data_IF_287681144007
#
_entry.id   IF_287681144007
#
_cell.length_a   1.000
_cell.length_b   1.000
_cell.length_c   1.000
_cell.angle_alpha   90.00
_cell.angle_beta   90.00
_cell.angle_gamma   90.00
#
_symmetry.space_group_name_H-M   'P 1'
#
loop_
_entity.id
_entity.type
_entity.pdbx_description
1 polymer ?
#
# COMPACT_ATOMS: atom_id res chain seq x y z
N UNK A 1 3.74 -28.66 18.05
CA UNK A 1 4.15 -30.22 17.55
C UNK A 1 2.66 -31.05 17.49
N UNK A 2 2.27 -31.22 16.27
CA UNK A 2 1.16 -31.97 16.33
C UNK A 2 1.78 -33.34 16.23
N UNK A 3 1.09 -34.45 16.96
CA UNK A 3 0.74 -36.00 16.86
C UNK A 3 0.56 -36.29 15.77
N UNK A 4 0.90 -36.70 14.85
CA UNK A 4 0.33 -37.67 13.78
C UNK A 4 -0.63 -38.53 14.52
N UNK A 5 -2.04 -38.29 13.99
CA UNK A 5 -3.02 -38.99 14.35
C UNK A 5 -2.94 -40.29 13.55
N UNK A 6 -2.71 -41.70 14.36
CA UNK A 6 -2.58 -42.90 14.15
C UNK A 6 -3.93 -43.24 13.06
N UNK A 7 -3.56 -43.84 11.71
CA UNK A 7 -4.27 -44.10 10.47
C UNK A 7 -5.43 -45.52 10.75
N UNK A 8 -6.80 -45.04 11.12
CA UNK A 8 -7.77 -45.92 12.06
C UNK A 8 -7.58 -47.22 10.79
N UNK A 9 -7.67 -48.63 11.58
CA UNK A 9 -8.31 -49.55 10.58
C UNK A 9 -9.65 -49.72 10.72
N UNK A 10 -10.06 -49.90 9.55
CA UNK A 10 -11.40 -50.21 9.47
C UNK A 10 -11.74 -51.85 8.47
N UNK A 11 -12.28 -52.41 9.95
CA UNK A 11 -12.50 -54.24 9.34
C UNK A 11 -14.07 -54.51 9.29
N UNK A 12 -14.58 -53.25 9.82
CA UNK A 12 -16.27 -54.08 10.04
C UNK A 12 -17.31 -52.30 9.03
N UNK A 13 -18.31 -52.77 8.90
CA UNK A 13 -19.18 -51.15 8.23
C UNK A 13 -19.28 -50.04 9.97
N UNK A 14 -18.95 -50.80 11.37
CA UNK A 14 -19.34 -50.00 12.14
C UNK A 14 -17.87 -49.41 12.32
N UNK A 15 -17.25 -49.93 12.57
CA UNK A 15 -15.85 -48.89 12.01
C UNK A 15 -15.39 -47.94 11.22
N UNK A 16 -16.38 -48.28 9.93
CA UNK A 16 -16.25 -47.09 9.12
C UNK A 16 -17.11 -46.21 9.63
N UNK A 17 -18.20 -46.09 10.43
CA UNK A 17 -19.28 -45.05 10.33
C UNK A 17 -18.13 -44.24 11.53
N UNK A 18 -17.93 -45.05 12.19
CA UNK A 18 -16.97 -44.20 13.49
C UNK A 18 -16.09 -43.66 12.81
N UNK A 19 -14.80 -43.99 12.13
CA UNK A 19 -14.09 -43.39 11.14
C UNK A 19 -14.37 -42.17 10.46
N UNK A 20 -15.72 -42.11 9.88
CA UNK A 20 -16.39 -40.67 9.41
C UNK A 20 -16.91 -39.74 10.14
N UNK A 21 -17.13 -40.44 11.33
CA UNK A 21 -17.58 -39.49 12.53
C UNK A 21 -16.48 -38.42 13.52
N UNK A 22 -15.20 -39.27 13.76
CA UNK A 22 -14.33 -38.87 14.02
C UNK A 22 -13.39 -37.86 12.54
N UNK A 23 -14.07 -37.89 11.58
CA UNK A 23 -13.10 -37.16 10.47
C UNK A 23 -13.75 -35.82 10.66
N UNK A 24 -15.11 -35.80 10.88
CA UNK A 24 -16.21 -34.94 10.92
C UNK A 24 -15.98 -34.27 11.54
N UNK A 25 -16.12 -34.70 13.01
CA UNK A 25 -15.31 -33.66 14.31
C UNK A 25 -14.23 -33.30 13.83
N UNK A 26 -12.83 -33.80 13.70
CA UNK A 26 -11.45 -33.46 13.06
C UNK A 26 -11.57 -31.93 12.26
N UNK A 27 -12.08 -31.96 11.29
CA UNK A 27 -12.66 -31.17 10.54
C UNK A 27 -13.54 -29.52 11.06
N UNK A 28 -14.77 -30.34 12.02
CA UNK A 28 -15.36 -29.39 12.02
C UNK A 28 -14.44 -28.31 13.43
N UNK A 29 -13.29 -29.06 14.08
CA UNK A 29 -12.83 -28.90 15.24
C UNK A 29 -11.75 -28.09 14.55
N UNK A 30 -11.01 -28.34 13.20
CA UNK A 30 -10.09 -27.73 13.03
C UNK A 30 -10.61 -26.59 12.18
N UNK A 31 -12.30 -26.37 11.83
CA UNK A 31 -12.41 -25.36 11.08
C UNK A 31 -12.73 -23.90 12.25
N UNK A 32 -13.08 -24.36 13.70
CA UNK A 32 -13.42 -23.77 14.82
C UNK A 32 -11.88 -23.11 15.06
N UNK A 33 -11.38 -24.09 15.24
CA UNK A 33 -10.04 -23.59 15.72
C UNK A 33 -9.35 -22.43 14.60
N UNK A 34 -9.55 -22.68 13.50
CA UNK A 34 -8.78 -21.76 12.17
C UNK A 34 -9.76 -20.10 12.35
N UNK A 35 -10.41 -20.64 12.70
CA UNK A 35 -11.65 -19.01 12.56
C UNK A 35 -11.36 -18.57 13.66
N UNK A 36 -11.32 -19.25 15.08
CA UNK A 36 -11.33 -18.69 16.58
C UNK A 36 -9.31 -17.87 16.23
N UNK A 37 -9.01 -18.86 15.89
CA UNK A 37 -7.70 -18.31 15.26
C UNK A 37 -7.39 -17.32 14.67
N UNK A 38 -8.19 -17.13 13.61
CA UNK A 38 -8.07 -16.00 12.81
C UNK A 38 -8.39 -14.39 13.43
N UNK A 39 -9.68 -14.68 14.49
CA UNK A 39 -10.27 -13.68 14.69
C UNK A 39 -9.30 -12.51 16.16
N UNK A 40 -9.02 -14.12 16.54
CA UNK A 40 -8.07 -13.47 17.58
C UNK A 40 -6.70 -12.96 17.76
N UNK A 41 -5.94 -13.44 16.56
CA UNK A 41 -5.20 -13.10 15.62
C UNK A 41 -5.39 -11.61 15.25
N UNK A 42 -6.44 -11.63 14.59
CA UNK A 42 -6.71 -9.92 14.23
C UNK A 42 -7.20 -8.88 15.37
N UNK A 43 -7.66 -9.86 16.79
CA UNK A 43 -7.86 -8.42 17.57
C UNK A 43 -6.61 -8.61 18.54
N UNK A 44 -5.66 -9.50 18.70
CA UNK A 44 -4.13 -9.27 18.79
C UNK A 44 -3.50 -8.48 18.09
N UNK A 45 -3.52 -8.07 16.53
CA UNK A 45 -2.90 -7.54 15.80
C UNK A 45 -3.70 -5.88 16.15
N UNK A 46 -4.45 -5.83 16.36
CA UNK A 46 -5.46 -4.34 17.02
C UNK A 46 -4.94 -4.18 18.14
N UNK A 47 -4.71 -5.20 19.36
CA UNK A 47 -4.13 -4.52 20.45
C UNK A 47 -2.65 -4.41 20.31
N UNK A 48 -1.82 -5.25 19.32
CA UNK A 48 -0.16 -4.81 19.48
C UNK A 48 0.02 -3.55 19.02
N UNK A 49 -1.25 -2.73 17.85
CA UNK A 49 -0.93 -2.07 17.08
C UNK A 49 -1.63 -0.44 18.00
N UNK A 50 -2.06 -0.94 19.35
CA UNK A 50 -2.83 -0.23 20.04
C UNK A 50 -2.06 0.31 21.06
N UNK A 51 -1.50 -0.91 21.79
CA UNK A 51 0.38 -0.95 22.62
C UNK A 51 0.86 -0.08 21.94
N UNK A 52 1.37 -0.15 20.68
CA UNK A 52 1.87 0.34 20.01
C UNK A 52 2.16 2.38 19.91
N UNK A 53 1.21 2.06 20.04
CA UNK A 53 0.59 3.84 20.15
C UNK A 53 -0.27 4.05 21.42
N UNK A 54 0.12 3.40 22.12
CA UNK A 54 -0.71 3.84 23.83
C UNK A 54 0.36 4.69 24.82
N UNK A 55 0.56 5.67 24.20
CA UNK A 55 0.50 6.78 25.25
C UNK A 55 0.01 6.47 26.42
N UNK A 56 0.27 5.14 27.68
CA UNK A 56 -0.88 4.81 28.88
C UNK A 56 -0.99 6.38 29.48
N UNK A 57 -1.44 5.89 30.93
CA UNK A 57 -1.62 7.14 31.55
C UNK A 57 -0.88 8.30 31.52
N UNK A 58 -0.61 9.45 31.27
CA UNK A 58 0.21 10.55 30.91
C UNK A 58 0.87 10.89 32.40
N UNK A 59 2.16 10.72 32.45
CA UNK A 59 2.77 11.04 33.82
C UNK A 59 2.56 12.32 34.38
N UNK A 60 2.17 12.72 35.66
CA UNK A 60 1.36 13.68 36.28
C UNK A 60 2.49 15.13 35.87
N UNK A 61 3.71 14.54 36.00
CA UNK A 61 4.98 15.72 35.73
C UNK A 61 4.32 16.69 34.28
N UNK A 62 4.16 15.60 33.25
CA UNK A 62 3.52 16.14 31.91
C UNK A 62 2.60 16.70 31.38
N UNK A 63 0.94 16.08 32.64
CA UNK A 63 0.19 16.56 33.03
C UNK A 63 0.15 18.14 33.75
N UNK A 64 0.95 18.36 34.99
CA UNK A 64 1.27 19.56 34.94
C UNK A 64 2.01 20.51 34.24
N UNK A 65 2.67 20.24 32.99
CA UNK A 65 3.43 20.66 32.17
C UNK A 65 2.18 21.63 31.22
N UNK A 66 1.07 20.36 30.85
CA UNK A 66 0.10 20.82 30.05
C UNK A 66 -0.81 22.40 30.71
N UNK A 67 -0.96 22.17 31.69
CA UNK A 67 -1.81 22.96 32.67
C UNK A 67 -1.04 24.42 32.83
N UNK A 68 0.39 24.25 32.99
CA UNK A 68 0.90 25.52 32.76
C UNK A 68 1.09 25.76 31.80
N UNK A 69 1.57 25.17 30.64
CA UNK A 69 1.31 25.24 29.12
C UNK A 69 0.30 26.27 29.08
N UNK A 70 -1.16 25.76 28.95
CA UNK A 70 -2.15 26.32 28.92
C UNK A 70 -2.59 27.34 29.28
N UNK A 71 -1.92 27.48 30.96
CA UNK A 71 -2.27 29.32 31.29
C UNK A 71 -1.37 30.11 30.91
N UNK A 72 -0.11 29.38 30.37
CA UNK A 72 0.95 31.02 29.90
C UNK A 72 0.29 31.21 28.55
N UNK A 73 -0.44 30.39 27.52
CA UNK A 73 -0.66 30.80 26.39
C UNK A 73 -1.79 31.94 26.66
N UNK A 74 -2.37 31.67 27.64
CA UNK A 74 -3.89 32.55 27.99
C UNK A 74 -3.59 33.85 28.43
N UNK A 75 -2.03 33.67 29.23
CA UNK A 75 -1.69 35.44 29.75
C UNK A 75 -1.35 36.09 28.00
N UNK A 76 -0.19 35.18 27.68
CA UNK A 76 0.26 35.41 26.43
C UNK A 76 -0.48 36.13 25.08
N UNK A 77 -1.67 35.83 25.33
CA UNK A 77 -2.86 36.25 24.30
C UNK A 77 -3.67 37.25 24.63
N UNK A 78 -3.82 37.36 26.51
CA UNK A 78 -4.31 38.60 26.85
C UNK A 78 -3.43 39.95 26.95
N UNK A 79 -2.08 39.39 27.01
CA UNK A 79 -1.08 40.26 27.10
C UNK A 79 -0.31 40.92 25.94
N UNK A 80 -0.52 40.17 24.55
CA UNK A 80 0.13 40.52 23.76
C UNK A 80 1.66 40.49 23.74
N UNK A 81 2.88 41.45 24.55
CA UNK A 81 3.33 40.73 24.99
C UNK A 81 4.54 39.85 24.45
N UNK A 82 6.03 40.06 24.04
CA UNK A 82 6.54 38.82 23.40
C UNK A 82 7.27 37.82 24.73
N UNK A 83 7.68 38.66 25.75
CA UNK A 83 7.88 37.69 26.99
C UNK A 83 6.78 36.77 27.31
N UNK A 84 5.92 37.27 27.45
CA UNK A 84 4.75 35.80 27.97
C UNK A 84 4.59 35.23 26.88
N UNK A 85 4.75 35.12 25.48
CA UNK A 85 4.65 34.00 24.03
C UNK A 85 5.99 33.33 24.06
N UNK A 86 7.29 34.04 24.69
CA UNK A 86 8.40 32.84 24.55
C UNK A 86 8.58 32.35 26.15
N UNK A 87 7.34 32.42 27.06
CA UNK A 87 7.36 31.14 28.15
C UNK A 87 6.69 30.37 27.66
N UNK A 88 5.75 30.60 26.75
CA UNK A 88 4.18 29.70 26.39
C UNK A 88 4.92 28.74 25.37
N UNK A 89 6.19 29.11 24.73
CA UNK A 89 6.78 28.43 23.66
C UNK A 89 7.93 27.56 24.34
N UNK A 90 8.49 28.04 25.07
CA UNK A 90 9.60 27.22 26.18
C UNK A 90 8.52 25.92 26.89
N UNK A 91 7.40 26.34 27.28
CA UNK A 91 6.84 25.21 27.62
C UNK A 91 5.74 24.66 26.95
N UNK A 92 5.70 24.95 25.77
CA UNK A 92 5.59 24.09 24.91
C UNK A 92 6.45 23.00 24.18
N UNK A 93 8.08 23.70 23.96
CA UNK A 93 8.63 22.98 23.89
C UNK A 93 9.26 21.67 25.30
N UNK A 94 8.81 22.38 26.62
CA UNK A 94 8.61 21.58 27.50
C UNK A 94 7.83 20.01 27.32
N UNK A 95 6.79 20.62 27.19
CA UNK A 95 5.52 19.40 27.10
C UNK A 95 5.87 18.73 26.03
N UNK A 96 6.11 19.03 24.96
CA UNK A 96 6.76 18.13 23.51
C UNK A 96 7.82 17.24 24.40
N UNK A 97 8.89 17.41 24.41
CA UNK A 97 10.39 16.73 25.19
C UNK A 97 9.31 15.85 26.37
N UNK A 98 8.21 16.00 27.33
CA UNK A 98 8.07 15.14 28.57
C UNK A 98 7.02 14.20 27.57
N UNK A 99 6.28 14.67 26.13
CA UNK A 99 5.29 13.64 26.21
C UNK A 99 6.31 12.35 24.97
N UNK A 100 7.62 13.11 24.61
CA UNK A 100 8.15 12.10 23.58
C UNK A 100 9.13 10.96 24.42
N UNK A 101 9.59 11.94 25.45
CA UNK A 101 10.36 10.99 26.85
C UNK A 101 9.61 9.58 27.10
N UNK A 102 8.24 9.78 27.55
CA UNK A 102 7.24 9.13 27.92
C UNK A 102 6.83 8.18 26.98
N UNK A 103 6.90 8.72 25.61
CA UNK A 103 6.59 7.47 24.35
C UNK A 103 7.64 6.56 24.13
N UNK A 104 8.60 7.07 24.62
CA UNK A 104 10.29 6.44 24.45
C UNK A 104 10.64 5.59 25.05
N UNK A 105 10.25 5.99 26.58
CA UNK A 105 9.94 4.88 27.21
C UNK A 105 9.05 3.84 27.17
N UNK A 106 7.64 3.78 27.19
CA UNK A 106 6.79 3.11 26.51
C UNK A 106 6.73 2.07 25.66
N UNK A 107 7.70 2.74 24.77
CA UNK A 107 8.11 1.96 23.19
C UNK A 107 9.22 0.79 24.05
N UNK A 108 10.58 1.47 24.92
CA UNK A 108 11.08 0.47 25.21
C UNK A 108 10.73 -0.56 25.49
N UNK A 109 9.76 -0.32 27.17
CA UNK A 109 9.29 -1.45 27.80
C UNK A 109 8.51 -2.52 26.57
N UNK A 110 7.75 -1.87 25.73
CA UNK A 110 7.12 -2.83 24.88
C UNK A 110 8.22 -3.91 24.17
N UNK A 111 9.64 -2.77 23.50
CA UNK A 111 10.15 -3.72 22.55
C UNK A 111 11.10 -4.80 23.63
N UNK A 112 11.22 -4.22 24.91
CA UNK A 112 11.75 -5.44 26.23
C UNK A 112 10.93 -6.72 26.39
N UNK A 113 9.40 -6.40 25.71
CA UNK A 113 8.85 -7.62 26.36
C UNK A 113 8.61 -8.46 25.07
N UNK A 114 9.15 -7.96 24.01
CA UNK A 114 8.64 -9.40 22.92
C UNK A 114 9.76 -9.98 23.28
N UNK A 115 9.13 -11.14 22.17
CA UNK A 115 9.63 -13.13 22.73
C UNK A 115 9.49 -13.38 21.44
N UNK A 116 10.67 -13.79 20.86
CA UNK A 116 10.92 -14.63 19.60
C UNK A 116 9.80 -16.21 19.44
N UNK A 117 9.37 -16.58 20.73
CA UNK A 117 8.67 -17.91 20.83
C UNK A 117 7.42 -17.80 20.86
N UNK A 118 6.40 -17.24 20.89
CA UNK A 118 5.15 -15.96 21.13
C UNK A 118 4.77 -15.55 19.74
N UNK A 119 5.44 -15.36 19.02
CA UNK A 119 4.90 -14.70 17.63
C UNK A 119 4.89 -13.12 17.65
N UNK A 120 5.18 -12.49 18.99
CA UNK A 120 5.00 -10.68 19.36
C UNK A 120 5.72 -10.32 18.42
N UNK A 121 7.46 -10.68 18.16
CA UNK A 121 8.28 -10.13 17.51
C UNK A 121 7.93 -10.53 16.21
N UNK A 122 7.83 -11.01 15.43
CA UNK A 122 7.13 -11.10 13.99
C UNK A 122 6.15 -10.50 13.72
N UNK A 123 4.90 -10.38 14.45
CA UNK A 123 3.79 -9.28 14.79
C UNK A 123 4.45 -7.73 14.26
N UNK A 124 4.98 -7.53 15.57
CA UNK A 124 5.80 -5.93 15.21
C UNK A 124 6.42 -5.53 14.69
N UNK A 125 7.60 -6.89 14.19
CA UNK A 125 8.38 -6.40 12.72
C UNK A 125 7.39 -6.04 11.55
N UNK A 126 6.74 -6.91 11.14
CA UNK A 126 5.64 -6.98 10.18
C UNK A 126 5.19 -5.41 10.16
N UNK A 127 4.19 -5.13 11.27
CA UNK A 127 3.58 -3.62 11.23
C UNK A 127 4.83 -2.78 11.01
N UNK A 128 6.57 -2.78 11.59
CA UNK A 128 7.31 -1.63 11.31
C UNK A 128 7.64 -1.66 10.14
N UNK A 129 8.02 -2.58 9.47
CA UNK A 129 7.54 -3.05 7.60
C UNK A 129 6.54 -2.36 7.04
N UNK A 130 5.35 -2.20 7.26
CA UNK A 130 3.95 -1.85 7.01
C UNK A 130 4.27 -0.58 6.78
N UNK A 131 4.86 0.40 5.54
CA UNK A 131 4.50 1.25 4.86
C UNK A 131 3.29 1.68 4.30
N UNK A 132 1.77 1.95 5.30
CA UNK A 132 1.04 3.01 5.03
C UNK A 132 1.42 4.16 3.94
N UNK A 133 1.27 4.39 3.18
CA UNK A 133 1.49 5.53 2.23
C UNK A 133 0.31 5.50 2.73
N UNK A 134 -0.31 6.96 2.63
CA UNK A 134 -1.59 7.16 1.81
C UNK A 134 -1.67 7.57 0.58
N UNK A 135 -2.62 6.84 0.09
CA UNK A 135 -2.87 7.28 -1.75
C UNK A 135 -2.91 8.46 -1.65
N UNK A 136 -1.70 9.63 -1.92
CA UNK A 136 -2.67 11.16 -2.19
C UNK A 136 -4.13 10.88 -2.86
N UNK A 137 -4.54 11.83 -2.77
CA UNK A 137 -6.23 12.18 -3.51
C UNK A 137 -5.83 12.21 -5.01
N UNK A 138 -6.48 11.62 -6.03
CA UNK A 138 -6.47 12.10 -7.32
C UNK A 138 -7.04 12.88 -7.52
N UNK A 139 -5.60 13.66 -8.26
CA UNK A 139 -5.94 15.27 -8.97
C UNK A 139 -6.28 15.04 -10.52
N UNK A 140 -7.24 15.78 -10.88
CA UNK A 140 -7.51 16.02 -12.32
C UNK A 140 -6.71 17.89 -12.43
N UNK A 141 -7.47 18.38 -13.56
CA UNK A 141 -6.99 19.69 -13.85
C UNK A 141 -7.46 20.34 -12.89
N UNK A 142 -8.40 20.44 -12.08
CA UNK A 142 -8.98 21.81 -11.57
C UNK A 142 -8.39 21.09 -9.94
N UNK A 143 -7.97 20.37 -9.33
CA UNK A 143 -7.53 19.81 -8.46
C UNK A 143 -7.81 18.38 -7.79
N UNK A 144 -8.44 18.19 -7.13
CA UNK A 144 -8.61 16.69 -6.16
C UNK A 144 -10.03 16.67 -6.46
N UNK A 145 -10.58 14.89 -7.37
CA UNK A 145 -11.39 14.73 -8.04
C UNK A 145 -11.87 13.88 -7.12
N UNK A 146 -13.81 14.07 -7.21
CA UNK A 146 -14.35 13.11 -5.89
C UNK A 146 -15.27 12.44 -7.19
N UNK A 147 -15.78 12.87 -8.28
CA UNK A 147 -17.14 12.66 -8.55
C UNK A 147 -16.42 10.92 -9.44
N UNK A 148 -17.03 9.80 -9.85
CA UNK A 148 -16.53 8.81 -10.77
C UNK A 148 -16.50 8.85 -12.13
N UNK A 149 -17.05 10.01 -12.85
CA UNK A 149 -16.81 10.38 -14.20
C UNK A 149 -15.82 11.49 -14.49
N UNK A 150 -15.82 12.69 -13.14
CA UNK A 150 -14.28 13.44 -13.27
C UNK A 150 -13.46 12.28 -13.17
N UNK A 151 -13.28 11.35 -12.11
CA UNK A 151 -11.65 10.47 -11.94
C UNK A 151 -11.78 9.89 -13.11
N UNK A 152 -12.46 9.47 -14.03
CA UNK A 152 -12.53 8.47 -15.28
C UNK A 152 -11.67 10.06 -16.32
N UNK A 153 -12.07 11.19 -15.79
CA UNK A 153 -11.40 12.08 -16.89
C UNK A 153 -9.79 12.18 -16.82
N UNK A 154 -9.74 12.34 -15.00
CA UNK A 154 -8.34 12.86 -14.74
C UNK A 154 -7.49 11.61 -15.43
N UNK A 155 -7.77 9.94 -14.77
CA UNK A 155 -6.70 9.35 -15.95
C UNK A 155 -7.29 9.15 -17.20
N UNK A 156 -7.85 9.57 -18.14
CA UNK A 156 -7.75 9.41 -19.36
C UNK A 156 -6.74 10.41 -19.82
N UNK A 157 -7.08 11.88 -18.82
CA UNK A 157 -6.35 12.65 -19.43
C UNK A 157 -4.47 12.12 -18.84
N UNK A 158 -4.14 11.49 -17.72
CA UNK A 158 -2.87 10.70 -17.68
C UNK A 158 -2.25 9.90 -18.39
N UNK A 159 -4.07 9.02 -18.90
CA UNK A 159 -3.25 7.93 -20.08
C UNK A 159 -2.60 9.09 -21.40
N UNK A 160 -3.48 9.76 -21.95
CA UNK A 160 -2.97 11.18 -23.16
C UNK A 160 -1.58 11.49 -22.85
N UNK A 161 -1.23 11.87 -21.26
CA UNK A 161 0.12 12.01 -21.39
C UNK A 161 1.15 11.44 -21.62
N UNK A 162 0.81 10.01 -20.76
CA UNK A 162 1.80 9.00 -20.79
C UNK A 162 2.35 8.54 -22.57
N UNK A 163 0.86 8.58 -23.20
CA UNK A 163 0.94 8.35 -25.06
C UNK A 163 1.21 9.24 -25.45
N UNK A 164 2.24 10.16 -25.17
CA UNK A 164 2.57 11.24 -25.58
C UNK A 164 4.23 10.63 -26.37
N UNK A 165 4.75 11.39 -27.52
CA UNK A 165 6.15 10.91 -27.56
C UNK A 165 6.75 11.45 -26.91
N UNK A 166 7.86 10.89 -26.95
CA UNK A 166 9.24 11.10 -25.68
C UNK A 166 9.90 12.18 -26.12
N UNK A 167 9.74 13.64 -25.48
CA UNK A 167 10.78 14.60 -26.03
C UNK A 167 12.43 14.57 -25.34
N UNK A 168 12.77 13.37 -25.51
CA UNK A 168 14.20 13.25 -24.84
C UNK A 168 15.14 13.66 -26.24
N UNK A 169 15.39 14.78 -26.52
CA UNK A 169 16.44 15.12 -27.16
C UNK A 169 17.68 14.67 -26.62
N UNK A 170 17.80 13.53 -26.72
CA UNK A 170 19.52 12.95 -26.08
C UNK A 170 20.11 11.82 -27.21
N UNK A 171 21.07 12.70 -27.66
CA UNK A 171 21.73 12.51 -29.04
C UNK A 171 22.84 11.23 -28.50
N UNK A 172 22.96 10.64 -27.37
CA UNK A 172 23.69 9.79 -27.20
C UNK A 172 22.74 8.31 -26.93
N UNK A 173 21.51 8.95 -26.56
CA UNK A 173 20.72 7.71 -26.28
C UNK A 173 19.89 6.79 -27.50
N UNK A 174 20.15 8.35 -28.37
CA UNK A 174 19.08 7.79 -29.81
C UNK A 174 20.53 7.31 -30.66
N UNK A 175 21.76 7.54 -30.55
CA UNK A 175 22.74 7.08 -31.35
C UNK A 175 23.10 5.32 -30.56
N UNK A 176 22.56 5.06 -29.52
CA UNK A 176 22.73 4.01 -29.04
C UNK A 176 21.37 3.02 -28.70
N UNK A 177 20.36 3.11 -29.38
CA UNK A 177 18.72 2.94 -29.94
C UNK A 177 19.24 2.52 -31.31
N UNK A 178 19.25 3.63 -32.32
CA UNK A 178 20.12 3.13 -34.05
C UNK A 178 20.82 1.92 -33.68
N UNK A 179 21.90 1.70 -32.97
CA UNK A 179 22.71 0.80 -32.66
C UNK A 179 22.45 -0.43 -32.53
N UNK A 180 21.47 -0.35 -31.56
CA UNK A 180 20.86 -1.50 -30.97
C UNK A 180 19.93 -2.37 -32.09
N UNK A 181 18.95 -1.14 -32.86
CA UNK A 181 18.09 -1.73 -33.69
C UNK A 181 18.83 -1.85 -34.93
N UNK A 182 20.25 -1.88 -35.52
CA UNK A 182 20.86 -2.48 -36.31
C UNK A 182 21.20 -3.50 -36.40
N UNK A 183 21.60 -3.63 -34.85
CA UNK A 183 22.10 -5.10 -34.25
C UNK A 183 20.87 -5.99 -34.45
N UNK A 184 19.60 -5.73 -33.81
CA UNK A 184 18.44 -6.60 -33.99
C UNK A 184 18.34 -7.00 -35.63
N UNK A 185 18.58 -5.86 -36.12
CA UNK A 185 17.71 -6.18 -37.85
C UNK A 185 18.88 -7.18 -38.48
N UNK A 186 20.51 -7.92 -37.54
CA UNK A 186 21.54 -8.43 -37.54
C UNK A 186 21.34 -9.75 -37.72
N UNK A 187 20.25 -10.28 -36.07
CA UNK A 187 19.86 -11.30 -35.62
C UNK A 187 18.98 -12.09 -36.80
N UNK A 188 19.15 -13.30 -37.42
CA UNK A 188 17.72 -13.75 -37.82
C UNK A 188 16.88 -14.26 -37.05
N UNK A 189 15.61 -13.78 -37.38
CA UNK A 189 14.18 -14.04 -36.65
C UNK A 189 14.26 -15.50 -37.04
N UNK A 190 13.55 -16.21 -36.18
CA UNK A 190 13.05 -17.37 -36.56
C UNK A 190 11.39 -17.35 -36.77
N UNK A 191 11.25 -16.11 -36.17
CA UNK A 191 9.44 -15.70 -36.18
C UNK A 191 8.95 -15.48 -37.50
N UNK A 192 7.92 -16.13 -38.27
CA UNK A 192 7.46 -16.27 -39.74
C UNK A 192 6.50 -15.04 -39.46
N UNK A 193 6.74 -13.38 -38.64
CA UNK A 193 6.01 -12.40 -38.50
C UNK A 193 6.06 -11.62 -39.97
N UNK A 194 4.77 -11.62 -40.77
CA UNK A 194 5.04 -10.63 -41.75
C UNK A 194 5.12 -9.14 -41.34
N UNK A 195 6.19 -7.76 -42.18
CA UNK A 195 6.33 -6.82 -41.39
C UNK A 195 5.36 -6.06 -41.78
N UNK A 196 4.69 -5.55 -40.91
CA UNK A 196 3.39 -4.35 -41.25
C UNK A 196 4.01 -3.35 -42.08
N UNK A 197 3.03 -2.63 -43.28
CA UNK A 197 3.55 -1.33 -43.79
C UNK A 197 3.16 -0.43 -42.90
N UNK A 198 3.88 0.65 -43.05
CA UNK A 198 3.67 2.19 -42.56
C UNK A 198 2.40 2.59 -42.66
N UNK A 199 1.97 2.67 -43.72
CA UNK A 199 0.53 2.81 -43.85
C UNK A 199 -0.67 2.32 -43.27
N UNK A 200 -0.52 1.14 -43.06
CA UNK A 200 -1.23 0.36 -42.22
C UNK A 200 -1.19 0.90 -40.92
N UNK A 201 0.00 1.32 -40.54
CA UNK A 201 0.27 1.86 -38.84
C UNK A 201 -0.59 3.04 -38.83
N UNK A 202 -0.37 3.97 -40.13
CA UNK A 202 -0.98 5.27 -39.67
C UNK A 202 -2.45 5.42 -40.21
N UNK A 203 -2.72 4.55 -40.45
CA UNK A 203 -4.66 3.97 -40.24
C UNK A 203 -4.78 3.61 -38.65
N UNK A 204 -4.56 3.18 -38.20
CA UNK A 204 -4.98 3.03 -36.65
C UNK A 204 -5.36 4.75 -35.85
N UNK A 205 -6.80 4.64 -36.45
CA UNK A 205 -7.33 6.12 -35.08
C UNK A 205 -7.23 5.30 -33.75
N UNK A 206 -5.82 5.54 -33.09
CA UNK A 206 -5.77 5.43 -31.55
C UNK A 206 -6.45 5.92 -30.35
N UNK A 207 -7.87 5.99 -30.89
CA UNK A 207 -8.45 6.47 -29.22
C UNK A 207 -8.62 5.72 -28.02
N UNK A 208 -8.62 6.15 -27.06
CA UNK A 208 -8.62 5.29 -25.70
C UNK A 208 -9.73 6.52 -24.72
N UNK A 209 -10.61 5.57 -24.13
CA UNK A 209 -11.42 6.15 -22.99
C UNK A 209 -11.16 5.27 -21.61
N UNK A 210 -11.25 5.93 -20.77
CA UNK A 210 -11.19 5.04 -19.29
C UNK A 210 -12.71 5.06 -18.53
N UNK A 211 -12.52 3.89 -17.94
CA UNK A 211 -14.38 3.12 -17.18
C UNK A 211 -13.91 3.44 -15.82
N UNK A 212 -14.57 4.06 -14.84
CA UNK A 212 -14.88 3.91 -13.25
C UNK A 212 -15.70 3.82 -12.74
N UNK A 213 -16.20 2.94 -12.21
CA UNK A 213 -17.22 2.16 -11.69
C UNK A 213 -18.78 2.90 -12.27
N UNK A 214 -18.81 2.21 -13.37
CA UNK A 214 -19.78 2.34 -14.33
C UNK A 214 -19.98 3.87 -15.76
N UNK A 215 -18.70 4.72 -14.81
CA UNK A 215 -18.88 6.28 -15.58
C UNK A 215 -17.77 6.07 -16.59
N UNK A 216 -17.57 6.32 -18.02
CA UNK A 216 -17.11 6.52 -18.99
C UNK A 216 -16.20 8.00 -19.11
N UNK A 217 -14.58 8.22 -18.96
CA UNK A 217 -14.05 9.43 -19.87
C UNK A 217 -14.80 9.64 -21.23
N UNK A 218 -14.30 11.23 -21.85
CA UNK A 218 -14.69 11.37 -23.09
C UNK A 218 -13.03 10.34 -23.86
N UNK A 219 -13.36 10.38 -25.07
CA UNK A 219 -12.02 9.49 -25.61
C UNK A 219 -10.66 11.09 -25.94
N UNK A 220 -9.71 10.67 -25.32
CA UNK A 220 -8.59 10.49 -25.79
C UNK A 220 -7.66 10.29 -27.28
N UNK A 221 -7.20 10.77 -27.66
CA UNK A 221 -5.82 10.62 -28.91
C UNK A 221 -4.99 10.06 -28.35
N UNK A 222 -4.10 9.04 -28.82
CA UNK A 222 -3.09 8.73 -27.97
C UNK A 222 -1.62 8.83 -29.44
N UNK A 223 -0.84 9.80 -29.00
CA UNK A 223 0.16 9.10 -30.62
C UNK A 223 1.07 8.33 -30.33
N UNK A 224 1.26 8.00 -29.15
CA UNK A 224 2.44 6.43 -29.22
C UNK A 224 1.10 5.86 -28.83
N UNK A 225 1.52 4.49 -28.98
CA UNK A 225 0.35 3.00 -29.03
C UNK A 225 0.64 2.62 -27.33
N UNK A 226 1.86 2.89 -26.78
CA UNK A 226 1.95 2.55 -25.64
C UNK A 226 2.54 3.43 -24.11
N UNK A 227 1.85 3.20 -23.09
CA UNK A 227 2.10 4.66 -21.90
C UNK A 227 3.61 4.32 -21.67
N UNK A 228 4.63 5.75 -21.76
CA UNK A 228 5.79 5.88 -21.31
C UNK A 228 6.03 6.04 -19.78
N UNK A 229 6.93 5.22 -19.44
CA UNK A 229 7.57 5.40 -17.81
C UNK A 229 6.59 4.88 -16.87
N UNK A 230 5.76 4.07 -17.35
CA UNK A 230 5.06 3.15 -16.15
C UNK A 230 5.55 1.99 -16.46
N UNK A 231 4.58 1.18 -15.77
CA UNK A 231 5.25 -0.49 -15.37
C UNK A 231 4.05 -0.81 -16.33
N UNK A 232 2.88 -0.58 -16.65
CA UNK A 232 2.23 -0.87 -17.34
C UNK A 232 2.44 -1.63 -18.96
N UNK A 233 3.52 -1.10 -19.40
CA UNK A 233 3.74 -1.28 -20.61
C UNK A 233 4.03 -3.11 -21.16
N UNK A 234 4.17 -3.75 -20.42
CA UNK A 234 4.36 -5.60 -20.54
C UNK A 234 3.20 -6.26 -20.28
N UNK A 235 2.51 -5.65 -19.07
CA UNK A 235 0.48 -5.67 -18.72
C UNK A 235 -0.14 -5.27 -20.23
N UNK A 236 -0.27 -4.39 -20.62
CA UNK A 236 -0.66 -3.54 -21.76
C UNK A 236 -0.29 -4.49 -23.20
N UNK A 237 0.99 -4.95 -23.42
CA UNK A 237 1.28 -6.16 -24.66
C UNK A 237 0.81 -7.21 -24.45
N UNK A 238 0.68 -7.61 -23.21
CA UNK A 238 0.05 -9.02 -23.05
C UNK A 238 -1.15 -9.19 -23.14
N UNK A 239 -1.93 -7.81 -23.15
CA UNK A 239 -3.25 -7.82 -23.20
C UNK A 239 -3.28 -7.47 -24.86
N UNK A 240 -3.17 -7.07 -25.56
CA UNK A 240 -2.88 -6.77 -27.03
C UNK A 240 -2.29 -8.02 -27.73
N UNK A 241 -1.67 -8.91 -27.82
CA UNK A 241 -0.98 -10.03 -28.34
C UNK A 241 -2.18 -11.08 -27.97
N UNK A 242 -3.06 -11.41 -27.31
CA UNK A 242 -3.98 -11.86 -26.59
C UNK A 242 -5.21 -12.16 -27.13
N UNK A 243 -5.34 -11.03 -28.38
CA UNK A 243 -6.73 -10.95 -28.92
C UNK A 243 -6.27 -11.12 -30.58
#
# INVERSE_FOLDING_TARGET
MQRSAAIPRIETTDDLEAAVVSLETDIRTALERSTTETREIKQANYICHQQANYIGEIPLEAQQLIRYRRAARQRALRSGAPEHRRIANQLSRRVRAALDEHRQESWRRFLESLNPRDNSLWKTQKVLKTRRSLVPPLNGEQGIVHTNRDKAEAFADSLELQCRENQLDDEEHTALMERRARQIGQTPDDDEIRPTTPEKIKRIDRKARVKVEGEKSTYRDLEAGVPQGTVLPPHLFNIYTSD
#
